data_IF_377196920047
#
_entry.id   IF_377196920047
#
_cell.length_a   1.000
_cell.length_b   1.000
_cell.length_c   1.000
_cell.angle_alpha   90.00
_cell.angle_beta   90.00
_cell.angle_gamma   90.00
#
_symmetry.space_group_name_H-M   'P 1'
#
loop_
_entity.id
_entity.type
_entity.pdbx_description
1 polymer ?
#
# COMPACT_ATOMS: atom_id res chain seq x y z
N UNK A 1 -9.50 27.52 3.31
CA UNK A 1 -8.14 26.92 2.94
C UNK A 1 -7.26 26.93 3.88
N UNK A 2 -7.01 26.25 4.37
CA UNK A 2 -5.63 25.95 5.59
C UNK A 2 -4.68 25.76 5.48
N UNK A 3 -3.41 26.16 5.95
CA UNK A 3 -1.91 26.17 6.06
C UNK A 3 -1.81 24.98 7.19
N UNK A 4 -0.94 23.84 7.14
CA UNK A 4 -0.66 23.19 8.13
C UNK A 4 1.25 23.10 8.16
N UNK A 5 1.64 23.61 9.40
CA UNK A 5 3.01 23.38 9.37
C UNK A 5 3.35 22.80 10.40
N UNK A 6 4.56 21.77 10.38
CA UNK A 6 4.82 20.56 11.26
C UNK A 6 3.57 20.25 12.72
N UNK A 7 2.60 19.88 12.07
CA UNK A 7 1.20 19.92 12.99
C UNK A 7 1.19 20.37 13.96
N UNK A 8 2.23 21.47 14.16
CA UNK A 8 2.21 22.69 15.09
C UNK A 8 1.29 24.43 15.46
N UNK A 9 1.62 24.17 13.50
CA UNK A 9 1.00 25.49 13.49
C UNK A 9 -0.24 25.52 12.30
N UNK A 10 -1.68 25.39 13.03
CA UNK A 10 -2.24 25.25 11.97
C UNK A 10 -2.72 26.79 11.64
N UNK A 11 -2.73 27.72 10.15
CA UNK A 11 -3.34 28.83 9.93
C UNK A 11 -4.30 28.61 9.20
N UNK A 12 -5.64 28.77 9.86
CA UNK A 12 -6.81 28.96 9.25
C UNK A 12 -7.48 29.74 8.00
N UNK A 13 -6.91 30.80 8.02
CA UNK A 13 -7.09 31.65 7.00
C UNK A 13 -5.44 32.07 6.28
N UNK A 14 -4.86 31.21 5.48
CA UNK A 14 -3.41 31.77 5.13
C UNK A 14 -3.32 32.96 3.84
N UNK A 15 -2.92 34.00 4.01
CA UNK A 15 -2.80 35.04 3.06
C UNK A 15 -1.69 34.48 2.44
N UNK A 16 -0.96 35.18 1.40
CA UNK A 16 -0.17 34.95 0.26
C UNK A 16 1.52 34.93 0.89
N UNK A 17 1.13 36.23 1.86
CA UNK A 17 2.59 36.32 2.72
C UNK A 17 2.69 35.06 3.63
N UNK A 18 2.15 35.30 4.46
CA UNK A 18 1.66 34.13 5.33
C UNK A 18 2.34 32.27 4.68
N UNK A 19 1.66 32.22 3.88
CA UNK A 19 2.08 31.18 3.26
C UNK A 19 3.75 31.19 2.73
N UNK A 20 4.51 32.08 2.20
CA UNK A 20 5.20 32.33 1.47
C UNK A 20 6.57 32.76 2.48
N UNK A 21 5.99 32.93 3.76
CA UNK A 21 6.75 33.27 4.98
C UNK A 21 7.09 31.76 5.35
N UNK A 22 5.64 31.05 5.79
CA UNK A 22 5.91 29.91 6.28
C UNK A 22 6.91 29.23 5.40
N UNK A 23 7.29 29.32 4.06
CA UNK A 23 7.87 28.54 3.07
C UNK A 23 9.20 28.67 3.21
N UNK A 24 9.88 30.02 3.78
CA UNK A 24 10.91 30.13 3.46
C UNK A 24 11.61 30.00 4.95
N UNK A 25 10.89 29.69 5.84
CA UNK A 25 11.41 29.61 6.90
C UNK A 25 11.17 28.03 7.31
N UNK A 26 10.56 27.50 6.49
CA UNK A 26 10.94 25.62 6.87
C UNK A 26 12.10 25.31 7.36
N UNK A 27 12.14 24.71 8.26
CA UNK A 27 13.32 23.86 9.10
C UNK A 27 13.70 22.38 8.08
N UNK A 28 14.64 22.09 8.36
CA UNK A 28 15.11 20.87 7.41
C UNK A 28 14.46 19.68 7.93
N UNK A 29 13.54 19.01 7.04
CA UNK A 29 13.27 17.79 7.75
C UNK A 29 11.59 17.81 8.12
N UNK A 30 11.06 19.73 8.10
CA UNK A 30 9.91 20.51 7.81
C UNK A 30 8.99 20.11 7.21
N UNK A 31 7.63 20.29 6.68
CA UNK A 31 6.74 19.63 6.36
C UNK A 31 5.56 20.97 5.85
N UNK A 32 5.02 21.61 4.92
CA UNK A 32 3.90 22.89 5.03
C UNK A 32 3.06 21.62 4.29
N UNK A 33 1.58 21.88 4.11
CA UNK A 33 0.49 21.21 3.57
C UNK A 33 -0.62 22.69 3.38
N UNK A 34 -0.95 22.59 2.68
CA UNK A 34 -2.30 23.82 2.28
C UNK A 34 -3.26 23.17 1.40
N UNK A 35 -4.11 22.75 2.35
CA UNK A 35 -5.51 22.38 2.12
C UNK A 35 -6.59 22.84 1.88
N UNK A 36 -7.68 22.96 0.59
CA UNK A 36 -8.89 23.28 0.36
C UNK A 36 -10.00 22.84 0.53
N UNK A 37 -9.75 21.18 0.61
CA UNK A 37 -10.89 20.64 0.74
C UNK A 37 -10.27 19.14 0.85
N UNK A 38 -10.61 18.14 1.71
CA UNK A 38 -11.06 16.62 2.16
C UNK A 38 -10.04 16.40 0.66
N UNK A 39 -8.33 15.62 0.47
CA UNK A 39 -7.69 15.00 -0.37
C UNK A 39 -7.88 16.07 -1.55
N UNK A 40 -7.69 17.46 -1.18
CA UNK A 40 -7.43 18.49 -1.64
C UNK A 40 -6.48 18.99 -1.43
N UNK A 41 -5.05 19.34 -1.34
CA UNK A 41 -3.87 19.85 -0.96
C UNK A 41 -2.92 19.80 -1.90
N UNK A 42 -2.22 20.79 -1.95
CA UNK A 42 -0.46 21.01 -2.15
C UNK A 42 0.31 20.91 -0.98
N UNK A 43 1.67 20.04 -1.44
CA UNK A 43 2.21 19.93 0.02
C UNK A 43 3.92 19.62 -0.23
N UNK A 44 4.68 20.23 0.71
CA UNK A 44 6.47 20.25 0.49
C UNK A 44 6.71 19.45 1.96
N UNK A 45 8.09 19.18 1.51
CA UNK A 45 8.74 18.69 2.54
C UNK A 45 10.50 19.25 2.46
N UNK A 46 10.92 19.72 3.03
CA UNK A 46 12.22 20.08 3.33
C UNK A 46 13.28 18.98 3.66
N UNK A 47 13.62 18.01 2.59
CA UNK A 47 14.61 16.97 2.90
C UNK A 47 15.85 17.34 3.56
N UNK A 48 16.68 18.60 2.75
CA UNK A 48 18.06 19.10 3.51
C UNK A 48 17.96 20.59 3.43
N UNK A 49 19.29 20.89 3.05
CA UNK A 49 19.35 22.46 2.67
C UNK A 49 18.97 22.80 1.53
N UNK A 50 18.80 22.18 0.32
CA UNK A 50 19.09 22.46 -0.75
C UNK A 50 17.76 21.34 -1.39
N UNK A 51 17.18 20.20 -1.10
CA UNK A 51 16.51 19.71 -1.42
C UNK A 51 14.87 19.58 -1.23
N UNK A 52 13.92 19.71 -1.95
CA UNK A 52 12.52 20.14 -1.73
C UNK A 52 11.57 18.70 -2.46
N UNK A 53 10.82 18.25 -1.46
CA UNK A 53 9.36 17.52 -2.50
C UNK A 53 8.59 18.26 -2.52
N UNK A 54 8.11 18.40 -3.65
CA UNK A 54 7.12 18.97 -3.99
C UNK A 54 5.59 18.35 -4.73
N UNK A 55 4.71 18.17 -3.73
CA UNK A 55 3.77 17.41 -4.21
C UNK A 55 1.96 17.80 -4.22
N UNK A 56 1.37 17.38 -5.20
CA UNK A 56 -0.33 17.83 -5.10
C UNK A 56 -1.09 16.67 -5.00
N UNK A 57 -2.09 16.70 -4.46
CA UNK A 57 -3.55 15.55 -4.53
C UNK A 57 -4.73 16.56 -5.02
N UNK A 58 -5.19 16.10 -5.62
CA UNK A 58 -6.81 16.72 -6.49
C UNK A 58 -7.93 15.66 -6.35
N UNK A 59 -8.20 15.09 -4.84
CA UNK A 59 -9.54 14.79 -4.36
C UNK A 59 -9.43 13.11 -4.36
N UNK A 60 -8.52 12.65 -5.13
CA UNK A 60 -8.25 11.20 -4.41
C UNK A 60 -7.15 10.44 -4.41
N UNK A 61 -6.43 9.64 -4.05
CA UNK A 61 -5.02 8.83 -3.98
C UNK A 61 -4.52 8.65 -5.37
N UNK A 62 -5.55 7.86 -6.52
CA UNK A 62 -5.16 7.89 -7.58
C UNK A 62 -4.75 9.69 -8.69
N UNK A 63 -4.78 10.48 -8.13
CA UNK A 63 -5.07 11.87 -8.55
C UNK A 63 -3.33 12.75 -7.33
N UNK A 64 -2.51 12.02 -7.28
CA UNK A 64 -1.41 12.36 -6.59
C UNK A 64 -0.06 12.42 -7.44
N UNK A 65 0.17 13.75 -7.31
CA UNK A 65 1.53 13.90 -8.41
C UNK A 65 2.72 14.52 -7.32
N UNK A 66 3.74 14.14 -8.03
CA UNK A 66 5.09 14.79 -7.51
C UNK A 66 5.51 15.18 -8.60
N UNK A 67 7.39 16.19 -8.60
CA UNK A 67 8.05 16.52 -9.09
C UNK A 67 9.14 15.96 -8.80
N UNK A 68 10.34 15.95 -9.73
CA UNK A 68 11.75 15.38 -9.15
C UNK A 68 12.72 16.01 -7.78
N UNK A 69 12.41 15.42 -6.71
CA UNK A 69 13.20 16.34 -5.97
C UNK A 69 14.46 16.63 -5.64
N UNK A 70 15.40 16.18 -6.57
CA UNK A 70 16.60 16.47 -7.05
C UNK A 70 16.79 17.99 -7.87
N UNK A 71 15.87 18.59 -8.57
CA UNK A 71 15.48 19.16 -9.11
C UNK A 71 14.82 20.51 -8.65
N UNK A 72 13.92 19.79 -7.47
CA UNK A 72 12.60 20.90 -6.98
C UNK A 72 13.98 22.17 -6.33
N UNK A 73 13.16 23.35 -6.42
CA UNK A 73 13.55 24.32 -5.69
C UNK A 73 12.69 25.02 -4.38
N UNK A 74 12.85 26.14 -3.68
CA UNK A 74 12.44 26.85 -3.04
C UNK A 74 11.33 27.81 -3.63
N UNK A 75 12.03 28.15 -4.87
CA UNK A 75 10.79 28.97 -5.76
C UNK A 75 9.89 28.39 -6.26
N UNK A 76 9.92 27.19 -7.07
CA UNK A 76 9.20 26.20 -7.35
C UNK A 76 8.19 25.28 -6.67
N UNK A 77 8.12 25.70 -5.23
CA UNK A 77 7.35 24.91 -3.94
C UNK A 77 6.38 26.45 -3.80
N UNK A 78 7.30 27.65 -3.52
CA UNK A 78 6.89 29.15 -3.63
C UNK A 78 5.39 28.95 -4.87
N UNK A 79 6.03 28.83 -5.98
CA UNK A 79 5.13 29.45 -7.19
C UNK A 79 4.17 28.18 -7.16
N UNK A 80 3.69 26.65 -6.81
CA UNK A 80 3.00 25.91 -6.70
C UNK A 80 2.24 26.40 -5.58
N UNK A 81 2.27 26.54 -4.49
CA UNK A 81 1.75 26.42 -3.42
C UNK A 81 0.98 28.35 -3.47
N UNK A 82 1.53 29.48 -4.30
CA UNK A 82 0.91 30.48 -4.54
C UNK A 82 -0.67 30.47 -5.71
N UNK A 83 0.07 29.62 -6.85
CA UNK A 83 -0.84 28.91 -8.36
C UNK A 83 -2.07 28.07 -7.13
N UNK A 84 -1.73 27.32 -6.44
CA UNK A 84 -2.83 26.35 -5.85
C UNK A 84 -3.79 27.42 -4.82
N UNK A 85 -3.22 28.31 -4.04
CA UNK A 85 -3.70 29.25 -3.50
C UNK A 85 -4.75 30.38 -4.58
N UNK A 86 -4.64 30.70 -5.20
CA UNK A 86 -5.34 31.31 -6.29
C UNK A 86 -6.74 30.63 -7.03
N UNK A 87 -6.04 29.46 -6.94
CA UNK A 87 -7.22 28.17 -7.43
C UNK A 87 -7.03 27.93 -9.11
N UNK A 88 -5.19 28.51 -9.15
CA UNK A 88 -4.55 27.87 -10.51
C UNK A 88 -4.80 26.10 -10.97
N UNK A 89 -5.00 26.13 -12.13
CA UNK A 89 -4.31 24.71 -12.65
C UNK A 89 -3.01 24.62 -12.33
N UNK A 90 -2.45 23.64 -11.44
CA UNK A 90 -1.29 23.23 -11.75
C UNK A 90 -0.79 22.51 -12.39
N UNK A 91 -1.12 21.62 -13.21
CA UNK A 91 -0.88 20.90 -14.36
C UNK A 91 0.16 21.04 -15.14
N UNK A 92 -0.18 22.58 -15.89
CA UNK A 92 0.85 23.23 -16.90
C UNK A 92 2.50 23.78 -15.64
N UNK A 93 2.22 23.75 -15.27
CA UNK A 93 3.28 24.90 -14.23
C UNK A 93 4.65 23.86 -14.22
N UNK A 94 4.55 22.57 -14.10
CA UNK A 94 5.47 21.52 -13.94
C UNK A 94 5.84 20.18 -14.48
N UNK A 95 6.30 19.63 -14.79
CA UNK A 95 6.54 18.32 -15.42
C UNK A 95 5.91 17.07 -14.47
N UNK A 96 4.96 17.01 -13.86
CA UNK A 96 4.37 16.27 -12.98
C UNK A 96 4.03 14.58 -13.07
N UNK A 97 4.42 13.91 -12.45
CA UNK A 97 4.75 12.47 -12.50
C UNK A 97 3.58 12.01 -11.16
N UNK A 98 2.82 10.22 -11.54
CA UNK A 98 1.75 10.84 -10.50
C UNK A 98 2.31 9.27 -9.57
N UNK A 99 2.13 10.05 -8.26
CA UNK A 99 2.88 9.30 -7.24
C UNK A 99 2.26 8.00 -7.20
N UNK A 100 2.56 6.81 -7.37
CA UNK A 100 2.29 5.22 -7.29
C UNK A 100 2.64 4.94 -6.11
N UNK A 101 1.81 4.86 -4.96
CA UNK A 101 2.06 3.95 -3.60
C UNK A 101 2.16 2.47 -3.85
N UNK A 102 1.72 2.64 -4.77
CA UNK A 102 1.92 0.92 -5.57
C UNK A 102 3.66 0.30 -5.73
N UNK A 103 3.87 0.07 -4.32
CA UNK A 103 5.54 -0.83 -4.57
C UNK A 103 6.39 0.24 -4.37
N UNK A 104 6.80 0.65 -3.65
CA UNK A 104 8.11 0.22 -2.61
C UNK A 104 8.54 -1.03 -2.94
N UNK A 105 9.34 -1.50 -3.83
CA UNK A 105 9.76 -2.89 -3.92
C UNK A 105 10.10 -3.45 -2.54
N UNK A 106 9.39 -4.34 -2.06
CA UNK A 106 9.27 -5.15 -1.53
C UNK A 106 10.17 -5.48 -1.06
N UNK A 107 11.49 -5.65 -0.83
CA UNK A 107 12.70 -6.32 -1.48
C UNK A 107 12.80 -7.31 0.36
N UNK A 108 12.92 -8.38 0.01
CA UNK A 108 13.15 -9.49 0.95
C UNK A 108 14.34 -9.20 1.70
N UNK A 109 14.19 -9.42 3.37
CA UNK A 109 14.55 -9.08 4.53
C UNK A 109 15.52 -10.34 3.95
N UNK A 110 16.93 -10.28 5.43
CA UNK A 110 17.45 -11.60 5.43
C UNK A 110 16.66 -12.47 6.00
N UNK A 111 16.83 -13.64 5.53
CA UNK A 111 15.63 -14.59 5.82
C UNK A 111 14.49 -15.08 5.31
N UNK A 112 14.47 -13.47 4.16
CA UNK A 112 13.01 -13.93 3.39
C UNK A 112 13.31 -13.80 1.90
N UNK A 113 12.15 -14.60 1.18
CA UNK A 113 12.08 -14.66 -0.52
C UNK A 113 10.94 -14.03 -0.75
N UNK A 114 10.95 -13.55 -2.01
CA UNK A 114 9.57 -13.64 -3.09
C UNK A 114 9.69 -15.13 -3.93
N UNK A 115 8.50 -15.49 -3.61
CA UNK A 115 8.02 -16.86 -4.15
C UNK A 115 6.19 -16.47 -3.94
N UNK A 116 6.08 -17.02 -5.30
CA UNK A 116 4.32 -16.96 -5.42
C UNK A 116 3.92 -14.90 -5.69
N UNK A 117 5.05 -14.38 -5.74
CA UNK A 117 5.00 -12.93 -6.27
C UNK A 117 4.56 -12.06 -4.64
N UNK A 118 4.45 -13.16 -3.36
CA UNK A 118 4.88 -12.59 -1.95
C UNK A 118 5.73 -12.81 -1.58
N UNK A 119 6.44 -12.14 -0.40
CA UNK A 119 7.18 -12.24 0.40
C UNK A 119 7.23 -12.96 1.63
N UNK A 120 7.45 -13.92 1.67
CA UNK A 120 7.63 -14.99 2.97
C UNK A 120 8.77 -15.46 3.00
N UNK A 121 8.91 -16.15 4.36
CA UNK A 121 9.83 -16.63 5.55
C UNK A 121 10.52 -18.08 4.21
N UNK A 122 11.99 -18.05 4.44
CA UNK A 122 13.05 -18.80 3.18
C UNK A 122 12.55 -20.21 3.57
N UNK A 123 11.88 -20.61 4.20
CA UNK A 123 11.39 -22.47 4.43
C UNK A 123 9.82 -22.38 4.25
N UNK A 124 9.57 -20.95 4.16
CA UNK A 124 7.90 -21.52 3.57
C UNK A 124 7.54 -22.05 2.10
N UNK A 125 8.57 -21.91 1.47
CA UNK A 125 8.32 -22.31 0.05
C UNK A 125 8.10 -23.40 0.30
N UNK A 126 9.03 -24.37 0.66
CA UNK A 126 9.25 -26.30 1.11
C UNK A 126 7.62 -26.21 1.25
N UNK A 127 7.45 -25.80 2.31
CA UNK A 127 5.98 -26.20 2.73
C UNK A 127 4.88 -25.75 1.71
N UNK A 128 5.01 -25.32 1.10
CA UNK A 128 3.65 -25.21 0.17
C UNK A 128 4.27 -26.01 -0.99
N UNK A 129 5.30 -26.43 -1.39
CA UNK A 129 5.75 -27.50 -2.49
C UNK A 129 5.54 -29.02 -2.00
N UNK A 130 5.97 -28.84 -0.38
CA UNK A 130 5.73 -30.88 0.37
C UNK A 130 3.96 -30.56 0.21
N UNK A 131 3.31 -29.47 0.48
CA UNK A 131 1.63 -29.65 0.87
C UNK A 131 1.40 -30.19 -0.19
N UNK A 132 1.44 -29.88 -1.87
CA UNK A 132 1.06 -30.32 -3.19
C UNK A 132 0.79 -31.50 -3.34
N UNK A 133 2.31 -32.91 -2.62
CA UNK A 133 2.26 -34.02 -2.33
C UNK A 133 0.96 -34.85 -1.73
N UNK A 134 0.29 -34.00 -0.46
CA UNK A 134 -0.11 -34.09 0.10
C UNK A 134 -2.19 -34.30 -0.63
N UNK A 135 -2.71 -35.07 -1.14
CA UNK A 135 -3.66 -34.57 -2.12
C UNK A 135 -4.96 -35.57 -1.16
N UNK A 136 -4.54 -35.64 -0.10
CA UNK A 136 -6.14 -36.34 0.88
C UNK A 136 -5.60 -36.29 2.19
N UNK A 137 -6.62 -36.48 2.64
CA UNK A 137 -7.01 -35.97 4.38
C UNK A 137 -8.02 -37.46 4.59
N UNK A 138 -7.48 -38.34 5.56
CA UNK A 138 -7.90 -39.06 6.53
C UNK A 138 -9.21 -38.53 7.70
N UNK A 139 -10.39 -39.32 7.24
CA UNK A 139 -11.80 -38.93 8.39
C UNK A 139 -12.43 -40.30 8.25
N UNK A 140 -12.22 -40.22 9.79
CA UNK A 140 -12.82 -41.88 9.87
C UNK A 140 -12.60 -43.19 9.28
N UNK A 141 -10.72 -43.16 9.25
CA UNK A 141 -10.17 -44.38 8.56
C UNK A 141 -10.13 -44.29 7.04
N UNK A 142 -11.40 -43.31 6.66
CA UNK A 142 -11.07 -43.39 4.91
C UNK A 142 -10.88 -42.00 4.30
N UNK A 143 -9.56 -41.79 3.10
CA UNK A 143 -9.39 -40.91 2.20
C UNK A 143 -10.31 -40.23 1.42
N UNK A 144 -10.43 -38.93 1.80
CA UNK A 144 -10.91 -37.86 1.10
C UNK A 144 -9.93 -37.04 0.51
N UNK A 145 -9.99 -36.62 -0.97
CA UNK A 145 -9.41 -35.83 -2.02
C UNK A 145 -9.38 -34.38 -1.10
N UNK A 146 -8.10 -33.74 -0.88
CA UNK A 146 -8.33 -32.32 -0.21
C UNK A 146 -9.00 -31.34 -1.49
N UNK A 147 -9.69 -30.10 -0.85
CA UNK A 147 -10.45 -28.94 -1.66
C UNK A 147 -9.59 -28.04 -2.22
N UNK A 148 -8.77 -27.92 -3.44
CA UNK A 148 -7.33 -27.03 -3.93
C UNK A 148 -8.17 -25.43 -3.97
N UNK A 149 -7.45 -24.66 -3.40
CA UNK A 149 -7.79 -23.16 -3.41
C UNK A 149 -8.23 -22.76 -4.68
N UNK A 150 -9.22 -21.94 -4.11
CA UNK A 150 -10.56 -21.66 -5.87
C UNK A 150 -11.72 -22.67 -6.12
N UNK A 151 -11.48 -23.80 -5.31
CA UNK A 151 -12.71 -24.89 -5.60
C UNK A 151 -13.44 -25.14 -4.02
N UNK A 152 -12.07 -24.13 -3.12
CA UNK A 152 -14.06 -24.08 -2.32
C UNK A 152 -15.10 -23.73 -2.32
N UNK A 153 -15.86 -24.16 -1.19
CA UNK A 153 -17.44 -23.66 -1.34
C UNK A 153 -17.80 -21.97 -0.52
N UNK A 154 -18.47 -21.67 -1.04
CA UNK A 154 -19.38 -20.24 -0.04
C UNK A 154 -18.09 -19.19 0.60
N UNK A 155 -16.77 -19.07 0.01
CA UNK A 155 -15.40 -18.45 -0.23
C UNK A 155 -15.38 -17.28 -1.58
N UNK A 156 -15.48 -16.40 -1.45
CA UNK A 156 -15.07 -15.47 -2.54
C UNK A 156 -13.73 -15.53 -3.15
N UNK A 157 -13.44 -16.91 -3.39
CA UNK A 157 -11.90 -16.82 -3.79
C UNK A 157 -12.14 -16.87 -5.16
N UNK A 158 -12.77 -16.71 -6.13
CA UNK A 158 -12.80 -16.52 -7.69
C UNK A 158 -12.08 -15.06 -7.88
N UNK A 159 -12.23 -14.26 -7.05
CA UNK A 159 -11.22 -12.67 -7.18
C UNK A 159 -9.85 -13.06 -6.75
N UNK A 160 -9.62 -13.76 -6.02
CA UNK A 160 -8.34 -14.18 -5.81
C UNK A 160 -6.72 -14.58 -5.94
N UNK A 161 -5.84 -14.06 -6.13
CA UNK A 161 -4.77 -14.92 -6.99
C UNK A 161 -4.01 -15.70 -6.35
N UNK A 162 -4.08 -15.45 -4.52
CA UNK A 162 -3.53 -16.34 -3.83
C UNK A 162 -4.42 -16.08 -2.35
N UNK A 163 -4.20 -17.57 -2.19
CA UNK A 163 -4.55 -17.51 -0.78
C UNK A 163 -3.95 -16.73 0.00
N UNK A 164 -4.58 -15.73 1.26
CA UNK A 164 -4.46 -14.61 1.63
C UNK A 164 -3.57 -15.17 3.22
N UNK A 165 -4.04 -16.32 3.39
CA UNK A 165 -2.96 -17.51 4.55
C UNK A 165 -2.22 -17.86 4.58
N UNK A 166 -1.91 -19.15 3.17
CA UNK A 166 -0.91 -19.55 3.29
C UNK A 166 0.06 -19.30 1.75
N UNK A 167 -0.27 -18.85 1.51
CA UNK A 167 -0.07 -18.15 -0.03
C UNK A 167 -0.09 -18.52 -1.41
N UNK A 168 -0.71 -19.73 -1.37
CA UNK A 168 -0.65 -20.97 -2.68
C UNK A 168 -1.77 -20.35 -3.66
N UNK A 169 -1.06 -21.08 -4.88
CA UNK A 169 -2.11 -20.15 -6.00
C UNK A 169 -3.25 -20.95 -6.01
N UNK A 170 -3.81 -20.15 -6.87
CA UNK A 170 -5.30 -21.04 -7.81
C UNK A 170 -4.73 -22.21 -7.55
N UNK A 171 -5.68 -22.98 -7.30
CA UNK A 171 -5.64 -25.40 -7.82
C UNK A 171 -4.72 -25.70 -7.09
N UNK A 172 -3.57 -25.27 -6.35
CA UNK A 172 -2.82 -25.79 -5.53
C UNK A 172 -3.60 -25.71 -4.17
N UNK A 173 -3.20 -26.84 -3.73
CA UNK A 173 -3.61 -27.50 -2.41
C UNK A 173 -2.67 -26.28 -1.07
N UNK A 174 -3.74 -26.22 -0.17
CA UNK A 174 -2.71 -25.39 1.00
C UNK A 174 -2.12 -25.82 2.17
N UNK A 175 -1.20 -25.38 2.38
CA UNK A 175 -0.46 -25.95 3.26
C UNK A 175 -1.22 -26.10 4.45
N UNK A 176 -0.70 -27.70 5.32
CA UNK A 176 -1.26 -27.79 6.37
C UNK A 176 -1.63 -27.37 7.17
N UNK A 177 -2.76 -26.99 8.44
CA UNK A 177 -3.16 -25.67 9.22
C UNK A 177 -3.13 -24.23 8.41
N UNK A 178 -3.53 -24.36 7.76
CA UNK A 178 -4.49 -23.20 6.53
C UNK A 178 -5.60 -22.91 7.07
N UNK A 179 -5.99 -21.80 7.43
CA UNK A 179 -7.25 -21.29 8.22
C UNK A 179 -8.36 -20.96 7.08
N UNK A 180 -7.99 -21.53 5.84
CA UNK A 180 -9.12 -21.04 4.27
C UNK A 180 -9.17 -22.62 3.74
N UNK A 181 -8.78 -23.13 4.29
CA UNK A 181 -8.49 -25.13 3.69
C UNK A 181 -9.85 -25.50 4.31
N UNK A 182 -10.41 -26.21 3.74
CA UNK A 182 -12.26 -26.53 3.99
C UNK A 182 -11.56 -28.04 3.39
N UNK A 183 -12.37 -28.71 4.82
CA UNK A 183 -12.46 -29.93 4.97
C UNK A 183 -13.53 -30.35 3.96
N UNK A 184 -13.22 -31.68 3.15
CA UNK A 184 -14.01 -32.12 2.13
C UNK A 184 -14.97 -33.05 2.09
N UNK A 185 -14.71 -33.06 3.84
CA UNK A 185 -16.21 -34.17 3.95
C UNK A 185 -17.70 -33.35 4.51
N UNK A 186 -17.39 -31.88 5.69
CA UNK A 186 -18.14 -30.84 6.03
C UNK A 186 -18.43 -29.97 5.38
N UNK A 187 -17.36 -29.46 4.41
CA UNK A 187 -16.96 -28.12 4.21
C UNK A 187 -16.51 -27.17 4.89
N UNK A 188 -16.66 -27.23 6.45
CA UNK A 188 -15.91 -26.28 7.21
C UNK A 188 -14.38 -26.11 7.16
N UNK A 189 -13.93 -25.17 7.85
CA UNK A 189 -12.28 -24.80 8.35
C UNK A 189 -11.85 -26.45 8.63
N UNK A 190 -10.71 -27.07 8.21
CA UNK A 190 -9.92 -28.15 7.99
C UNK A 190 -9.52 -28.16 9.81
N UNK A 191 -9.26 -27.10 10.18
CA UNK A 191 -8.50 -27.25 11.70
C UNK A 191 -8.98 -27.08 12.85
N UNK A 192 -10.64 -26.73 12.66
CA UNK A 192 -11.68 -26.85 13.68
C UNK A 192 -12.69 -26.94 13.25
N UNK A 193 -12.81 -28.14 12.71
CA UNK A 193 -14.54 -28.80 12.17
C UNK A 193 -14.52 -29.97 13.10
N UNK A 194 -13.24 -30.73 13.35
CA UNK A 194 -13.21 -31.62 14.41
C UNK A 194 -13.34 -33.11 13.19
N UNK A 195 -13.76 -32.59 11.92
CA UNK A 195 -13.68 -34.56 11.42
C UNK A 195 -12.01 -34.81 11.03
N UNK A 196 -11.30 -34.32 10.91
CA UNK A 196 -9.83 -35.04 11.10
C UNK A 196 -9.04 -34.77 12.42
N UNK A 197 -9.15 -36.17 13.63
CA UNK A 197 -8.97 -36.90 14.16
C UNK A 197 -8.24 -38.17 14.45
#
# INVERSE_FOLDING_TARGET
MHLNVNDSQLINTPDRKGIRDALINLDVEGYAILERAEEVYVQTRRDDETSWCLEYRDGSEERHFGIDPETTTLDDVCKAFEAFFDGDDLAPLFDWEVIDFEDEDCQPGEGEVIYNGMIMDEEWPARIIEAQSITTLEIDGKPFERIRFGDERDLPVESMEHCGDCGVLKEQYHVPSCDIEQCPNCFGQVMSCGCVE
#
